data_IF_701805169822
#
_entry.id   IF_701805169822
#
_cell.length_a   1.000
_cell.length_b   1.000
_cell.length_c   1.000
_cell.angle_alpha   90.00
_cell.angle_beta   90.00
_cell.angle_gamma   90.00
#
_symmetry.space_group_name_H-M   'P 1'
#
loop_
_entity.id
_entity.type
_entity.pdbx_description
1 polymer ?
#
# COMPACT_ATOMS: atom_id res chain seq x y z
N UNK A 1 14.07 7.87 -19.43
CA UNK A 1 13.01 7.69 -20.17
C UNK A 1 11.89 7.13 -18.89
N UNK A 2 10.87 7.81 -18.67
CA UNK A 2 9.90 7.92 -17.53
C UNK A 2 8.81 6.77 -18.42
N UNK A 3 9.86 5.63 -17.97
CA UNK A 3 8.65 4.31 -17.80
C UNK A 3 6.99 4.66 -16.87
N UNK A 4 6.24 4.70 -17.54
CA UNK A 4 4.66 4.26 -16.13
C UNK A 4 4.37 3.32 -17.02
N UNK A 5 4.63 2.38 -15.19
CA UNK A 5 4.51 0.91 -15.46
C UNK A 5 2.80 0.87 -15.85
N UNK A 6 2.05 0.23 -16.47
CA UNK A 6 1.15 -0.10 -17.19
C UNK A 6 0.33 -1.38 -16.27
N UNK A 7 -1.01 -2.07 -16.21
CA UNK A 7 -1.47 -2.70 -15.73
C UNK A 7 -1.37 -3.61 -17.02
N UNK A 8 -1.81 -3.61 -17.97
CA UNK A 8 -1.94 -4.38 -18.78
C UNK A 8 -0.14 -5.39 -19.20
N UNK A 9 0.94 -4.68 -18.58
CA UNK A 9 2.64 -5.57 -18.34
C UNK A 9 2.40 -6.11 -17.26
N UNK A 10 1.55 -6.07 -16.40
CA UNK A 10 1.68 -6.57 -14.98
C UNK A 10 1.06 -7.77 -15.10
N UNK A 11 -0.34 -8.06 -15.83
CA UNK A 11 -1.10 -9.30 -16.21
C UNK A 11 -0.02 -10.20 -17.10
N UNK A 12 0.27 -9.94 -17.99
CA UNK A 12 1.35 -11.24 -18.43
C UNK A 12 2.40 -11.33 -17.69
N UNK A 13 2.39 -11.26 -16.09
CA UNK A 13 3.28 -12.01 -15.17
C UNK A 13 2.70 -12.46 -13.90
N UNK A 14 1.21 -11.52 -13.85
CA UNK A 14 0.51 -12.73 -12.57
C UNK A 14 -0.92 -12.22 -13.10
N UNK A 15 -1.64 -13.22 -13.75
CA UNK A 15 -2.76 -13.58 -14.23
C UNK A 15 -3.88 -12.59 -13.24
N UNK A 16 -3.29 -12.89 -11.85
CA UNK A 16 -4.06 -12.25 -10.74
C UNK A 16 -3.94 -10.86 -10.65
N UNK A 17 -4.75 -9.19 -11.01
CA UNK A 17 -4.14 -8.03 -10.69
C UNK A 17 -4.26 -7.84 -9.15
N UNK A 18 -5.03 -8.39 -8.47
CA UNK A 18 -5.18 -8.21 -6.80
C UNK A 18 -4.03 -8.80 -6.37
N UNK A 19 -3.52 -9.70 -6.81
CA UNK A 19 -1.98 -10.38 -5.93
C UNK A 19 -1.26 -9.59 -6.54
N UNK A 20 -1.12 -9.23 -7.86
CA UNK A 20 -0.19 -8.09 -8.28
C UNK A 20 0.19 -6.98 -7.16
N UNK A 21 -1.21 -6.44 -6.67
CA UNK A 21 -1.41 -5.04 -6.25
C UNK A 21 -0.76 -5.45 -5.01
N UNK A 22 -1.27 -6.31 -4.46
CA UNK A 22 -0.72 -6.74 -2.84
C UNK A 22 0.76 -7.43 -2.55
N UNK A 23 1.34 -7.80 -3.99
CA UNK A 23 2.75 -8.12 -3.55
C UNK A 23 3.44 -6.89 -4.02
N UNK A 24 3.06 -6.11 -4.62
CA UNK A 24 3.55 -4.56 -4.70
C UNK A 24 3.61 -3.93 -3.58
N UNK A 25 2.26 -3.97 -2.79
CA UNK A 25 2.13 -2.86 -1.38
C UNK A 25 3.21 -3.60 -0.48
N UNK A 26 3.12 -4.77 -0.79
CA UNK A 26 4.10 -5.94 0.60
C UNK A 26 5.57 -5.35 0.59
N UNK A 27 6.21 -5.56 -0.52
CA UNK A 27 7.15 -5.00 -1.18
C UNK A 27 7.37 -3.49 -0.38
N UNK A 28 6.34 -2.71 -1.44
CA UNK A 28 6.71 -1.37 -0.80
C UNK A 28 6.80 -1.18 0.73
N UNK A 29 6.09 -1.90 1.86
CA UNK A 29 6.38 -1.24 2.67
C UNK A 29 7.86 -2.10 3.42
N UNK A 30 8.14 -2.92 2.69
CA UNK A 30 9.82 -3.65 3.12
C UNK A 30 10.85 -2.70 2.81
N UNK A 31 10.66 -1.75 1.66
CA UNK A 31 11.22 -0.64 1.05
C UNK A 31 11.32 0.53 2.25
N UNK A 32 9.95 1.06 2.41
CA UNK A 32 10.01 1.58 3.35
C UNK A 32 10.47 1.81 5.01
N UNK A 33 10.29 0.81 5.25
CA UNK A 33 11.10 0.30 6.77
C UNK A 33 12.50 -0.11 6.30
N UNK A 34 12.85 -0.06 5.58
CA UNK A 34 14.22 0.02 4.58
C UNK A 34 14.77 -1.14 5.23
N UNK A 35 14.12 -2.26 5.60
CA UNK A 35 14.44 -3.94 5.39
C UNK A 35 15.38 -4.47 4.37
N UNK A 36 15.03 -3.51 2.97
CA UNK A 36 15.58 -4.23 2.28
C UNK A 36 16.24 -3.09 1.27
N UNK A 37 16.90 -3.03 0.43
CA UNK A 37 17.39 -2.05 -1.12
C UNK A 37 16.38 -2.88 -2.00
N UNK A 38 16.01 -1.91 -3.13
CA UNK A 38 15.71 -2.15 -4.62
C UNK A 38 16.72 -3.67 -5.15
N UNK A 39 15.88 -4.39 -5.47
CA UNK A 39 16.33 -5.51 -6.16
C UNK A 39 17.33 -5.31 -7.31
N UNK A 40 16.16 -4.49 -8.09
CA UNK A 40 16.61 -3.83 -9.89
C UNK A 40 17.40 -2.17 -9.49
N UNK A 41 18.45 -1.58 -10.85
CA UNK A 41 18.23 -0.57 -10.95
C UNK A 41 17.18 0.41 -10.96
N UNK A 42 16.92 1.23 -10.37
CA UNK A 42 15.42 2.17 -11.05
C UNK A 42 15.67 3.88 -10.87
N UNK A 43 15.10 4.65 -11.28
CA UNK A 43 15.35 6.03 -11.14
C UNK A 43 13.80 6.52 -10.34
N UNK A 44 13.16 5.07 -10.11
CA UNK A 44 11.57 5.67 -9.41
C UNK A 44 12.61 5.78 -7.66
N UNK A 45 11.45 6.81 -7.76
CA UNK A 45 11.62 7.58 -6.27
C UNK A 45 10.56 7.19 -5.44
N UNK A 46 9.24 6.71 -5.61
CA UNK A 46 8.71 6.29 -4.89
C UNK A 46 8.47 4.73 -4.61
N UNK A 47 8.63 3.93 -3.25
CA UNK A 47 8.46 2.92 -2.91
C UNK A 47 7.64 2.03 -3.56
N UNK A 48 6.34 2.26 -4.11
CA UNK A 48 5.48 1.58 -5.05
C UNK A 48 5.71 1.38 -6.12
N UNK A 49 5.97 2.36 -6.77
CA UNK A 49 6.35 2.21 -8.22
C UNK A 49 7.89 1.30 -8.33
N UNK A 50 8.78 1.46 -7.65
CA UNK A 50 10.27 0.67 -7.24
C UNK A 50 9.49 -1.20 -7.06
N UNK A 51 8.76 -1.12 -6.47
CA UNK A 51 8.05 -2.42 -6.59
C UNK A 51 7.25 -3.13 -7.30
N UNK A 52 6.96 -2.14 -8.22
CA UNK A 52 6.12 -2.33 -9.56
C UNK A 52 7.12 -2.95 -10.50
N UNK A 53 7.74 -2.14 -10.82
CA UNK A 53 9.34 -2.72 -11.31
C UNK A 53 9.93 -3.72 -11.62
N UNK A 54 10.46 -3.97 -9.96
CA UNK A 54 11.04 -5.16 -9.81
C UNK A 54 9.72 -6.30 -10.21
N UNK A 55 8.86 -6.21 -10.03
CA UNK A 55 8.06 -6.72 -10.32
C UNK A 55 7.52 -7.32 -11.59
N UNK A 56 7.59 -6.34 -12.54
CA UNK A 56 8.15 -6.10 -14.24
C UNK A 56 9.58 -6.74 -14.21
N UNK A 57 10.35 -7.04 -13.81
CA UNK A 57 11.63 -7.67 -14.16
C UNK A 57 11.51 -8.97 -13.48
N UNK A 58 10.47 -9.90 -12.72
CA UNK A 58 10.67 -11.04 -12.48
C UNK A 58 11.58 -10.98 -11.56
N UNK A 59 12.02 -10.09 -10.44
CA UNK A 59 12.85 -10.15 -9.40
C UNK A 59 11.40 -10.37 -7.81
N UNK A 60 10.51 -10.24 -8.10
CA UNK A 60 9.38 -10.60 -6.89
C UNK A 60 8.60 -11.89 -7.39
N UNK A 61 8.33 -13.11 -6.60
CA UNK A 61 7.83 -13.63 -6.82
C UNK A 61 6.83 -13.85 -5.92
N UNK A 62 5.45 -14.41 -5.99
CA UNK A 62 4.44 -15.15 -5.08
C UNK A 62 4.76 -16.57 -4.91
N UNK A 63 4.75 -17.15 -3.79
CA UNK A 63 4.73 -18.79 -3.47
C UNK A 63 3.85 -19.04 -2.26
N UNK A 64 2.79 -19.67 -2.55
CA UNK A 64 1.60 -19.91 -1.78
C UNK A 64 2.53 -20.85 -0.45
N UNK A 65 2.30 -20.78 1.02
CA UNK A 65 2.77 -21.20 1.73
C UNK A 65 2.51 -22.36 2.14
N UNK A 66 3.09 -23.73 2.24
CA UNK A 66 2.60 -24.58 2.13
C UNK A 66 2.12 -25.12 3.98
N UNK A 67 1.24 -26.04 3.95
CA UNK A 67 0.50 -26.17 5.34
C UNK A 67 1.94 -26.47 6.20
N UNK A 68 2.66 -27.16 5.90
CA UNK A 68 3.73 -27.42 6.94
C UNK A 68 4.63 -26.08 7.16
N UNK A 69 5.03 -25.58 6.39
CA UNK A 69 5.58 -24.15 6.96
C UNK A 69 4.53 -23.39 7.77
N UNK A 70 3.42 -23.44 7.98
CA UNK A 70 2.73 -22.76 8.65
C UNK A 70 2.72 -22.88 9.73
N UNK A 71 2.24 -24.67 10.45
CA UNK A 71 3.01 -25.33 11.55
C UNK A 71 3.94 -24.65 12.22
N UNK A 72 5.23 -24.62 11.50
CA UNK A 72 6.46 -24.24 12.31
C UNK A 72 6.18 -22.46 12.32
N UNK A 73 5.70 -21.89 11.57
CA UNK A 73 5.33 -20.02 11.33
C UNK A 73 5.00 -20.30 13.14
N UNK A 74 3.67 -20.70 13.42
CA UNK A 74 3.11 -20.81 14.66
C UNK A 74 3.75 -21.50 15.98
N UNK A 75 4.54 -22.54 15.86
CA UNK A 75 5.33 -23.10 16.62
C UNK A 75 6.40 -22.01 17.58
N UNK A 76 6.44 -20.96 16.55
CA UNK A 76 7.74 -20.44 16.80
C UNK A 76 6.63 -18.70 17.25
N UNK A 77 5.95 -18.66 17.19
CA UNK A 77 4.66 -17.60 17.74
C UNK A 77 4.42 -17.96 19.04
N UNK A 78 4.97 -17.20 20.36
CA UNK A 78 4.48 -17.75 21.60
C UNK A 78 3.00 -17.44 21.62
N UNK A 79 2.08 -18.47 22.02
CA UNK A 79 0.83 -18.33 21.99
C UNK A 79 0.80 -16.69 23.23
N UNK A 80 -0.36 -15.72 22.84
CA UNK A 80 -0.70 -15.31 24.31
C UNK A 80 -1.07 -15.85 24.60
N UNK A 81 -0.57 -16.29 26.12
CA UNK A 81 -1.39 -16.42 27.26
C UNK A 81 -2.89 -15.98 27.26
N UNK A 82 -4.00 -16.36 26.87
CA UNK A 82 -4.96 -15.90 27.13
C UNK A 82 -5.48 -15.47 28.89
N UNK A 83 -4.99 -14.06 28.66
CA UNK A 83 -5.17 -13.43 30.35
C UNK A 83 -7.03 -13.03 29.25
N UNK A 84 -7.83 -13.46 29.97
CA UNK A 84 -9.70 -13.53 29.72
C UNK A 84 -10.11 -12.14 30.20
N UNK A 85 -9.18 -10.54 30.17
CA UNK A 85 -9.59 -9.52 30.03
C UNK A 85 -11.14 -9.49 29.39
N UNK A 86 -12.10 -9.28 29.63
CA UNK A 86 -13.25 -8.88 29.28
C UNK A 86 -13.07 -7.32 29.04
N UNK A 87 -12.67 -7.32 27.36
CA UNK A 87 -12.68 -5.92 26.90
C UNK A 87 -13.90 -5.91 26.99
N UNK A 88 -14.38 -4.87 27.79
CA UNK A 88 -15.91 -3.95 27.50
C UNK A 88 -15.73 -2.78 26.50
N UNK A 89 -16.86 -3.89 25.77
CA UNK A 89 -17.18 -2.82 24.64
C UNK A 89 -17.48 -1.07 25.05
N UNK A 90 -16.55 -0.34 24.80
CA UNK A 90 -17.10 1.21 24.56
C UNK A 90 -15.87 1.83 23.74
N UNK A 91 -16.76 1.30 22.54
CA UNK A 91 -16.70 1.37 21.24
C UNK A 91 -17.53 2.07 20.26
N UNK A 92 -18.20 2.89 20.84
CA UNK A 92 -18.96 4.08 20.08
C UNK A 92 -18.67 5.37 20.49
N UNK A 93 -17.71 6.13 19.55
CA UNK A 93 -17.96 7.36 19.35
C UNK A 93 -16.60 7.67 18.48
N UNK A 94 -16.12 7.01 17.75
CA UNK A 94 -15.43 7.84 16.62
C UNK A 94 -15.97 8.24 14.78
N UNK A 95 -16.20 9.52 14.95
CA UNK A 95 -16.65 9.41 13.27
C UNK A 95 -18.15 9.74 13.38
N UNK A 96 -17.87 10.99 13.87
CA UNK A 96 -19.56 12.25 13.78
C UNK A 96 -18.27 13.15 12.78
N UNK A 97 -17.92 12.69 11.48
CA UNK A 97 -17.50 14.10 10.90
C UNK A 97 -18.80 14.72 9.95
N UNK A 98 -19.31 15.77 10.59
CA UNK A 98 -19.68 16.49 9.98
C UNK A 98 -20.10 17.13 8.56
N UNK A 99 -20.30 16.63 7.79
CA UNK A 99 -20.08 16.84 6.21
C UNK A 99 -20.04 18.35 6.34
N UNK A 100 -19.31 19.47 6.03
CA UNK A 100 -20.04 20.79 5.47
C UNK A 100 -19.78 20.68 4.02
N UNK A 101 -21.13 20.97 3.41
CA UNK A 101 -21.12 21.26 2.02
C UNK A 101 -20.55 22.01 1.85
N UNK A 102 -19.64 22.23 0.65
CA UNK A 102 -18.89 23.54 0.33
C UNK A 102 -19.74 24.07 -0.87
N UNK A 103 -20.75 23.93 -0.96
CA UNK A 103 -22.04 24.62 -2.17
C UNK A 103 -21.73 26.10 -2.33
N UNK A 104 -21.02 26.58 -1.47
CA UNK A 104 -21.30 27.89 -1.04
C UNK A 104 -19.86 28.84 -1.35
N UNK A 105 -18.95 28.74 -2.20
CA UNK A 105 -18.08 29.61 -2.76
C UNK A 105 -18.75 29.96 -3.65
N UNK A 106 -18.94 31.19 -3.36
CA UNK A 106 -19.07 32.35 -4.33
C UNK A 106 -17.91 32.69 -5.04
N UNK A 107 -17.51 32.21 -5.93
CA UNK A 107 -15.78 33.27 -6.64
C UNK A 107 -16.77 34.53 -7.36
N UNK A 108 -16.07 35.46 -6.19
CA UNK A 108 -16.32 36.49 -7.00
C UNK A 108 -14.71 37.14 -7.41
N UNK A 109 -14.68 37.28 -8.87
CA UNK A 109 -13.73 37.51 -9.37
C UNK A 109 -13.37 39.07 -9.57
N UNK A 110 -12.17 39.23 -8.79
CA UNK A 110 -11.73 40.90 -8.81
C UNK A 110 -10.33 40.83 -9.28
N UNK A 111 -10.62 41.44 -10.35
CA UNK A 111 -9.48 41.33 -11.55
C UNK A 111 -8.74 43.03 -10.36
N UNK A 112 -7.58 42.40 -10.34
CA UNK A 112 -6.46 43.42 -10.27
C UNK A 112 -5.94 44.21 -11.52
N UNK A 113 -6.13 45.35 -10.82
CA UNK A 113 -6.26 46.33 -11.44
C UNK A 113 -4.64 47.16 -11.57
N UNK A 114 -4.43 46.84 -13.26
CA UNK A 114 -3.02 47.75 -13.26
C UNK A 114 -2.58 49.05 -13.13
N UNK A 115 -1.91 49.27 -12.31
CA UNK A 115 -1.25 50.58 -11.91
C UNK A 115 -0.40 51.62 -12.73
N UNK A 116 -1.43 52.67 -13.40
CA UNK A 116 -0.60 53.96 -14.18
C UNK A 116 0.15 54.41 -12.91
#
# INVERSE_FOLDING_TARGET
MDYAVILEDLMNIIDNKYLAANIAAKRARWLNEKKRLPSIKTDALKDTTIALEELLANKLAYRPIQPEEVKKIEELIPSPESDEEEVQEEGEKLFEEEYVDDSNIVVEDEEPEEGI
#
